data_IF_806274731670
#
_entry.id   IF_806274731670
#
_cell.length_a   1.000
_cell.length_b   1.000
_cell.length_c   1.000
_cell.angle_alpha   90.00
_cell.angle_beta   90.00
_cell.angle_gamma   90.00
#
_symmetry.space_group_name_H-M   'P 1'
#
loop_
_entity.id
_entity.type
_entity.pdbx_description
1 polymer ?
#
# COMPACT_ATOMS: atom_id res chain seq x y z
N UNK A 1 -4.24 0.82 20.76
CA UNK A 1 -3.11 0.83 19.74
C UNK A 1 -3.53 2.05 18.20
N UNK A 2 -3.34 3.51 18.40
CA UNK A 2 -4.24 3.91 17.01
C UNK A 2 -2.60 3.06 15.52
N UNK A 3 -4.17 2.97 14.29
CA UNK A 3 -2.80 2.60 13.15
C UNK A 3 -2.11 3.54 13.11
N UNK A 4 -1.47 3.52 12.29
CA UNK A 4 -0.36 4.09 11.48
C UNK A 4 -0.73 4.84 10.40
N UNK A 5 -0.92 5.62 9.67
CA UNK A 5 -1.70 6.05 8.51
C UNK A 5 -0.51 6.91 7.59
N UNK A 6 -1.02 6.61 6.70
CA UNK A 6 0.58 7.34 5.57
C UNK A 6 -0.83 7.78 4.46
N UNK A 7 -0.19 8.52 3.81
CA UNK A 7 -0.96 9.16 2.21
C UNK A 7 -0.39 10.21 1.03
N UNK A 8 -0.61 9.72 0.20
CA UNK A 8 0.76 10.12 -0.88
C UNK A 8 -0.59 10.88 -1.65
N UNK A 9 -0.53 11.76 -2.06
CA UNK A 9 -1.26 12.84 -3.26
C UNK A 9 -0.41 12.55 -4.51
N UNK A 10 -0.93 12.08 -5.53
CA UNK A 10 -0.97 11.95 -6.65
C UNK A 10 -1.44 12.29 -7.78
N UNK A 11 -1.25 13.24 -8.94
CA UNK A 11 -1.62 13.55 -9.91
C UNK A 11 -1.26 12.76 -10.92
N UNK A 12 -2.01 12.49 -12.05
CA UNK A 12 -1.64 11.55 -13.30
C UNK A 12 -2.16 11.13 -14.50
N UNK A 13 -2.16 10.61 -15.28
CA UNK A 13 -2.93 10.38 -16.07
C UNK A 13 -3.50 9.06 -16.40
N UNK A 14 -4.72 8.71 -16.68
CA UNK A 14 -5.53 7.47 -15.96
C UNK A 14 -5.41 6.22 -16.86
N UNK A 15 -4.02 6.37 -17.58
CA UNK A 15 -3.09 5.25 -17.83
C UNK A 15 -1.82 4.67 -16.70
N UNK A 16 -1.44 5.48 -16.47
CA UNK A 16 -0.74 5.27 -15.46
C UNK A 16 -0.75 5.00 -14.01
N UNK A 17 -1.91 4.94 -13.97
CA UNK A 17 -2.71 4.48 -12.56
C UNK A 17 -2.10 3.09 -11.71
N UNK A 18 -2.49 1.99 -12.65
CA UNK A 18 -1.85 1.00 -12.21
C UNK A 18 -0.57 0.67 -11.98
N UNK A 19 0.23 1.38 -12.42
CA UNK A 19 1.89 1.04 -12.32
C UNK A 19 2.14 1.96 -11.43
N UNK A 20 1.78 3.02 -11.49
CA UNK A 20 1.99 4.17 -10.06
C UNK A 20 1.83 3.38 -8.48
N UNK A 21 0.53 3.03 -8.75
CA UNK A 21 -0.24 2.22 -7.46
C UNK A 21 0.12 1.02 -7.00
N UNK A 22 0.79 0.49 -8.16
CA UNK A 22 1.17 -1.04 -7.83
C UNK A 22 2.70 -0.78 -7.49
N UNK A 23 3.73 0.25 -8.14
CA UNK A 23 4.88 -0.03 -7.62
C UNK A 23 4.84 0.75 -5.67
N UNK A 24 4.51 1.43 -5.87
CA UNK A 24 3.89 1.96 -3.99
C UNK A 24 3.71 0.94 -3.35
N UNK A 25 2.38 -0.12 -4.03
CA UNK A 25 1.91 -1.17 -2.94
C UNK A 25 3.04 -2.08 -2.58
N UNK A 26 3.77 -2.65 -3.85
CA UNK A 26 4.95 -3.58 -3.98
C UNK A 26 5.90 -3.68 -3.46
N UNK A 27 6.69 -1.77 -3.14
CA UNK A 27 7.49 -1.67 -2.29
C UNK A 27 7.04 -1.87 -0.56
N UNK A 28 6.02 -1.55 -0.89
CA UNK A 28 5.16 -1.44 0.89
C UNK A 28 5.27 -2.82 1.41
N UNK A 29 4.64 -3.44 0.31
CA UNK A 29 4.54 -4.98 0.85
C UNK A 29 5.58 -6.48 0.54
N UNK A 30 6.80 -5.46 -0.31
CA UNK A 30 8.07 -6.14 -0.37
C UNK A 30 8.75 -6.14 1.39
N UNK A 31 8.66 -4.67 2.46
CA UNK A 31 9.25 -4.69 3.62
C UNK A 31 7.82 -5.28 4.39
N UNK A 32 6.70 -5.82 3.96
CA UNK A 32 5.89 -6.45 4.89
C UNK A 32 5.06 -7.55 4.77
N UNK A 33 6.19 -8.40 3.58
CA UNK A 33 6.42 -9.71 3.72
C UNK A 33 7.48 -9.98 4.01
N UNK A 34 7.45 -11.50 4.83
CA UNK A 34 8.68 -12.63 5.10
C UNK A 34 8.95 -13.31 4.18
N UNK A 35 9.88 -14.50 4.31
CA UNK A 35 9.82 -15.71 3.59
C UNK A 35 8.75 -16.62 4.57
N UNK A 36 8.59 -17.89 4.16
CA UNK A 36 7.52 -18.68 4.20
C UNK A 36 8.47 -19.00 5.86
N UNK A 37 7.38 -19.28 6.58
CA UNK A 37 7.67 -19.46 8.17
C UNK A 37 7.54 -21.50 8.35
N UNK A 38 8.61 -21.95 8.30
CA UNK A 38 8.56 -23.58 9.13
C UNK A 38 9.08 -23.61 10.54
N UNK A 39 7.71 -23.96 10.91
CA UNK A 39 7.93 -24.15 12.89
C UNK A 39 8.38 -25.64 13.32
N UNK A 40 9.08 -25.15 13.67
CA UNK A 40 9.39 -27.03 14.52
C UNK A 40 9.17 -27.20 15.72
N UNK A 41 8.25 -25.96 16.34
CA UNK A 41 7.65 -26.42 17.70
C UNK A 41 6.85 -25.22 18.10
N UNK A 42 5.80 -25.11 18.76
CA UNK A 42 5.48 -24.01 19.36
C UNK A 42 6.17 -22.70 18.92
N UNK A 43 7.30 -22.20 19.42
CA UNK A 43 7.93 -21.32 19.86
C UNK A 43 9.37 -21.24 18.40
N UNK A 44 10.01 -22.15 18.20
CA UNK A 44 10.72 -22.02 17.54
C UNK A 44 10.44 -22.54 15.63
N UNK A 45 10.98 -21.06 14.74
CA UNK A 45 11.02 -21.62 13.16
C UNK A 45 11.85 -21.25 12.75
N UNK A 46 12.26 -21.47 11.09
CA UNK A 46 12.91 -20.92 10.85
C UNK A 46 12.03 -20.21 9.31
N UNK A 47 12.59 -19.42 9.17
CA UNK A 47 12.18 -17.79 7.54
C UNK A 47 12.88 -18.37 6.44
N UNK A 48 12.41 -18.63 5.58
CA UNK A 48 12.86 -19.22 4.24
C UNK A 48 13.44 -17.53 3.39
N UNK A 49 13.87 -17.55 2.54
CA UNK A 49 14.14 -16.59 1.57
C UNK A 49 12.81 -16.03 0.95
N UNK A 50 12.91 -14.33 0.79
CA UNK A 50 12.09 -13.97 0.04
C UNK A 50 12.95 -13.44 -1.20
N UNK A 51 12.67 -14.20 -2.38
CA UNK A 51 12.74 -13.88 -3.77
C UNK A 51 12.01 -12.49 -4.06
N UNK A 52 13.10 -12.10 -5.14
CA UNK A 52 12.38 -10.53 -5.88
C UNK A 52 12.71 -10.57 -7.15
N UNK A 53 11.97 -9.89 -7.92
CA UNK A 53 11.78 -9.06 -9.36
C UNK A 53 11.28 -8.16 -9.54
N UNK A 54 12.40 -7.59 -10.55
CA UNK A 54 12.22 -5.97 -10.95
C UNK A 54 11.22 -6.72 -12.01
N UNK A 55 10.39 -5.34 -12.10
CA UNK A 55 8.83 -4.68 -12.84
C UNK A 55 9.12 -3.50 -13.71
N UNK A 56 9.52 -3.87 -14.92
CA UNK A 56 9.41 -2.63 -15.83
C UNK A 56 8.25 -2.14 -16.31
N UNK A 57 7.71 -0.72 -16.30
CA UNK A 57 6.31 -0.09 -16.59
C UNK A 57 6.63 0.11 -17.79
N UNK A 58 5.32 -0.12 -18.23
CA UNK A 58 4.84 0.63 -19.99
C UNK A 58 4.42 1.99 -20.27
N UNK A 59 3.56 2.52 -19.11
CA UNK A 59 3.19 3.99 -19.13
C UNK A 59 4.20 4.62 -18.16
N UNK A 60 5.00 4.62 -17.38
CA UNK A 60 5.78 5.24 -16.38
C UNK A 60 7.41 5.01 -16.88
N UNK A 61 8.38 5.58 -17.34
CA UNK A 61 9.92 5.56 -17.18
C UNK A 61 10.27 4.97 -16.00
N UNK A 62 10.14 3.67 -15.70
CA UNK A 62 10.27 3.44 -14.06
C UNK A 62 10.07 1.94 -13.65
N UNK A 63 11.42 1.27 -12.72
CA UNK A 63 11.17 0.15 -12.38
C UNK A 63 11.08 0.07 -11.18
N UNK A 64 10.10 -0.98 -10.85
CA UNK A 64 9.70 -1.26 -9.55
C UNK A 64 10.05 -2.95 -9.25
N UNK A 65 10.55 -2.81 -7.58
CA UNK A 65 10.89 -4.53 -7.46
C UNK A 65 9.86 -4.50 -6.40
N UNK A 66 9.37 -6.13 -6.62
CA UNK A 66 8.31 -6.94 -6.19
C UNK A 66 8.90 -8.09 -5.66
N UNK A 67 8.08 -8.66 -4.58
CA UNK A 67 8.04 -10.40 -3.87
C UNK A 67 7.80 -10.88 -5.10
N UNK A 68 8.40 -11.99 -5.88
CA UNK A 68 8.49 -12.99 -6.52
C UNK A 68 7.62 -14.08 -5.73
N UNK A 69 6.52 -13.56 -5.59
CA UNK A 69 4.79 -14.42 -6.05
C UNK A 69 3.80 -14.29 -6.35
N UNK A 70 3.62 -15.13 -7.68
CA UNK A 70 2.05 -14.90 -8.93
C UNK A 70 1.08 -14.96 -7.86
N UNK A 71 0.75 -15.12 -6.79
CA UNK A 71 -0.90 -15.50 -6.31
C UNK A 71 -0.81 -13.98 -5.25
N UNK A 72 0.34 -13.38 -5.15
CA UNK A 72 0.43 -11.64 -3.91
C UNK A 72 0.17 -11.12 -5.17
N UNK A 73 0.70 -11.19 -6.15
CA UNK A 73 0.73 -10.40 -7.36
C UNK A 73 -0.61 -10.31 -8.60
N UNK A 74 -1.53 -11.40 -8.46
CA UNK A 74 -2.44 -11.17 -9.12
C UNK A 74 -3.53 -10.60 -8.15
N UNK A 75 -3.65 -10.76 -6.90
CA UNK A 75 -4.41 -10.32 -5.51
C UNK A 75 -4.37 -8.52 -5.82
N UNK A 76 -3.28 -8.20 -5.69
CA UNK A 76 -2.65 -6.88 -5.38
C UNK A 76 -2.93 -6.18 -7.17
N UNK A 77 -2.87 -6.99 -8.08
CA UNK A 77 -3.03 -6.32 -9.82
C UNK A 77 -4.68 -6.50 -9.46
N UNK A 78 -5.38 -7.32 -9.52
CA UNK A 78 -6.83 -7.66 -9.39
C UNK A 78 -7.39 -6.32 -8.57
N UNK A 79 -7.38 -5.73 -7.93
CA UNK A 79 -7.76 -4.79 -6.59
C UNK A 79 -7.11 -3.57 -7.22
N UNK A 80 -6.20 -2.98 -7.75
CA UNK A 80 -5.75 -2.20 -8.26
C UNK A 80 -6.49 -1.63 -9.54
N UNK A 81 -6.48 -2.98 -10.47
CA UNK A 81 -6.83 -2.59 -11.69
C UNK A 81 -9.01 -2.48 -11.92
N UNK A 82 -9.24 -2.81 -11.17
CA UNK A 82 -10.77 -2.79 -10.37
C UNK A 82 -10.52 -1.09 -10.17
N UNK A 83 -10.57 -0.73 -9.04
CA UNK A 83 -9.89 0.57 -8.72
C UNK A 83 -9.89 1.43 -9.93
N UNK A 84 -8.70 1.01 -10.79
CA UNK A 84 -8.10 1.85 -11.82
C UNK A 84 -9.38 2.16 -12.92
N UNK A 85 -10.06 1.32 -13.25
CA UNK A 85 -11.11 1.30 -14.20
C UNK A 85 -12.37 2.00 -13.58
N UNK A 86 -12.71 1.78 -12.56
CA UNK A 86 -13.89 2.57 -11.94
C UNK A 86 -13.27 4.39 -11.58
N UNK A 87 -11.75 4.12 -11.37
CA UNK A 87 -11.74 5.82 -11.71
C UNK A 87 -11.55 6.84 -12.77
N UNK A 88 -11.32 5.97 -13.72
CA UNK A 88 -11.48 6.43 -15.38
C UNK A 88 -12.87 7.01 -15.67
N UNK A 89 -14.31 5.71 -15.28
CA UNK A 89 -15.27 6.00 -15.27
C UNK A 89 -15.86 6.12 -14.42
N UNK A 90 -15.37 7.19 -13.59
CA UNK A 90 -16.59 8.21 -12.73
C UNK A 90 -16.66 9.85 -13.50
N UNK A 91 -17.85 9.57 -13.53
CA UNK A 91 -18.70 10.78 -14.33
C UNK A 91 -18.73 12.31 -12.96
N UNK A 92 -18.37 11.45 -12.19
CA UNK A 92 -19.00 12.47 -10.76
C UNK A 92 -18.00 13.74 -10.18
N UNK A 93 -16.75 13.90 -10.69
CA UNK A 93 -15.32 14.95 -10.44
C UNK A 93 -14.65 15.38 -11.62
N UNK A 94 -14.87 16.68 -11.72
CA UNK A 94 -14.17 16.40 -12.71
C UNK A 94 -12.91 17.90 -12.15
N UNK A 95 -11.38 17.60 -12.38
CA UNK A 95 -11.14 15.84 -12.97
C UNK A 95 -11.53 14.38 -12.03
N UNK A 96 -11.25 13.48 -12.19
CA UNK A 96 -11.97 12.20 -11.47
C UNK A 96 -10.58 12.61 -10.22
N UNK A 97 -11.35 11.61 -9.41
CA UNK A 97 -10.36 11.70 -8.32
C UNK A 97 -11.01 10.76 -6.87
N UNK A 98 -10.00 9.45 -6.41
CA UNK A 98 -10.23 9.03 -6.02
C UNK A 98 -9.31 8.34 -5.07
N UNK A 99 -9.44 7.50 -3.94
CA UNK A 99 -8.35 6.96 -3.09
C UNK A 99 -8.18 5.25 -2.85
N UNK A 100 -6.96 4.43 -3.02
CA UNK A 100 -6.84 3.13 -2.84
C UNK A 100 -5.89 3.12 -1.49
N UNK A 101 -6.43 2.16 -0.89
CA UNK A 101 -5.71 2.16 0.60
C UNK A 101 -4.90 0.36 0.96
N UNK A 102 -3.81 0.14 0.59
CA UNK A 102 -3.43 -1.07 1.87
C UNK A 102 -3.15 -1.23 2.98
N UNK A 103 -3.95 -1.78 3.91
CA UNK A 103 -4.51 -1.50 5.42
C UNK A 103 -3.76 -2.78 5.85
N UNK A 104 -2.35 -3.13 6.78
CA UNK A 104 -2.23 -4.16 7.48
C UNK A 104 -3.38 -4.38 8.65
N UNK A 105 -3.84 -5.16 9.41
CA UNK A 105 -4.51 -5.77 10.46
C UNK A 105 -4.04 -6.95 11.11
N UNK A 106 -4.40 -7.07 12.09
CA UNK A 106 -4.15 -8.36 13.18
C UNK A 106 -5.66 -8.18 13.69
N UNK A 107 -5.80 -9.90 13.85
CA UNK A 107 -7.06 -10.47 14.15
C UNK A 107 -6.93 -10.89 16.21
N UNK A 108 -7.81 -10.01 16.21
CA UNK A 108 -7.84 -10.36 17.71
C UNK A 108 -8.60 -11.73 17.95
N UNK A 109 -8.05 -12.92 18.69
CA UNK A 109 -8.56 -14.10 18.93
C UNK A 109 -10.13 -13.37 19.89
N UNK A 110 -11.44 -13.94 18.87
CA UNK A 110 -12.67 -14.19 19.14
C UNK A 110 -12.67 -15.48 19.93
N UNK A 111 -13.46 -14.72 21.41
CA UNK A 111 -14.61 -16.62 22.06
C UNK A 111 -15.81 -16.28 20.77
N UNK A 112 -16.45 -17.97 20.83
CA UNK A 112 -17.63 -17.91 20.11
C UNK A 112 -18.39 -17.60 20.62
N UNK A 113 -19.55 -16.72 20.36
CA UNK A 113 -19.90 -17.00 18.53
C UNK A 113 -19.51 -15.89 18.22
N UNK A 114 -18.54 -15.20 18.76
CA UNK A 114 -18.10 -13.67 18.20
C UNK A 114 -17.04 -13.56 16.91
N UNK A 115 -16.84 -13.11 15.42
CA UNK A 115 -16.14 -12.89 14.55
C UNK A 115 -15.01 -12.85 14.72
N UNK A 116 -13.78 -12.81 14.69
CA UNK A 116 -12.12 -12.52 14.78
C UNK A 116 -12.52 -10.75 14.81
N UNK A 117 -12.12 -9.89 15.57
CA UNK A 117 -11.94 -8.35 15.18
C UNK A 117 -10.95 -8.40 14.60
N UNK A 118 -10.69 -7.55 13.23
CA UNK A 118 -9.74 -6.65 13.00
C UNK A 118 -9.38 -5.59 13.00
N UNK A 119 -7.79 -5.61 13.37
CA UNK A 119 -7.28 -3.95 14.09
C UNK A 119 -6.72 -3.80 13.70
N UNK A 120 -6.47 -2.83 12.94
CA UNK A 120 -5.82 -1.74 11.88
C UNK A 120 -4.50 -1.76 12.33
N UNK A 121 -3.07 -1.60 11.56
CA UNK A 121 -2.22 -1.05 12.76
C UNK A 121 -1.05 -0.15 11.65
N UNK A 122 -1.31 -0.54 10.19
CA UNK A 122 -0.49 0.47 9.57
C UNK A 122 -1.59 0.68 8.06
N UNK A 123 -1.83 1.71 7.42
CA UNK A 123 -2.55 2.29 6.78
C UNK A 123 -1.65 3.00 5.46
N UNK A 124 -1.64 2.27 4.34
CA UNK A 124 -0.90 3.56 3.33
C UNK A 124 -2.12 3.71 2.54
N UNK A 125 -2.24 4.80 1.53
CA UNK A 125 -3.46 5.43 1.04
C UNK A 125 -2.56 6.62 0.10
N UNK A 126 -3.51 5.91 -1.37
CA UNK A 126 -2.58 6.53 -2.73
C UNK A 126 -4.21 7.34 -2.99
N UNK A 127 -3.61 8.76 -2.70
CA UNK A 127 -5.11 9.97 -3.16
C UNK A 127 -4.69 9.88 -5.00
N UNK A 128 -5.38 9.64 -5.66
CA UNK A 128 -5.13 9.86 -7.12
C UNK A 128 -6.24 10.84 -7.84
N UNK A 129 -5.76 11.94 -8.58
CA UNK A 129 -6.04 12.92 -9.68
C UNK A 129 -5.84 12.64 -10.59
N UNK A 130 -6.56 12.21 -11.37
CA UNK A 130 -6.66 12.24 -13.01
C UNK A 130 -6.34 13.37 -14.09
N UNK A 131 -5.31 13.54 -14.39
CA UNK A 131 -5.29 14.50 -14.86
C UNK A 131 -5.35 14.84 -17.15
N UNK A 132 -5.50 15.49 -17.65
CA UNK A 132 -5.42 15.29 -19.14
C UNK A 132 -4.50 16.10 -19.82
N UNK A 133 -3.87 15.62 -20.57
CA UNK A 133 -2.72 16.64 -21.37
C UNK A 133 -3.09 17.32 -22.26
N UNK A 134 -2.50 18.52 -22.41
CA UNK A 134 -3.20 19.66 -23.27
C UNK A 134 -2.84 19.49 -24.70
N UNK A 135 -1.40 18.71 -25.14
CA UNK A 135 -0.85 18.76 -25.88
C UNK A 135 0.24 18.16 -25.43
N UNK A 136 1.85 17.03 -26.83
CA UNK A 136 2.41 16.24 -26.70
C UNK A 136 3.57 16.56 -25.61
N UNK A 137 4.32 18.32 -25.44
CA UNK A 137 4.74 19.02 -24.77
C UNK A 137 4.43 18.53 -23.08
N UNK A 138 3.09 18.88 -22.82
CA UNK A 138 2.68 19.52 -21.77
C UNK A 138 2.14 17.49 -21.38
N UNK A 139 2.20 16.40 -21.95
CA UNK A 139 2.29 15.28 -21.58
C UNK A 139 3.48 14.69 -21.00
N UNK A 140 4.70 14.96 -21.94
CA UNK A 140 6.06 15.14 -21.42
C UNK A 140 6.82 15.55 -20.26
N UNK A 141 6.03 16.67 -20.15
CA UNK A 141 6.19 17.17 -18.42
C UNK A 141 5.15 16.64 -17.68
N UNK A 142 4.43 15.88 -17.94
CA UNK A 142 3.52 15.43 -16.87
C UNK A 142 4.00 14.10 -16.13
N UNK A 143 4.74 13.05 -17.91
CA UNK A 143 5.00 12.15 -17.31
C UNK A 143 6.67 12.19 -16.16
N UNK A 144 7.70 13.35 -16.81
CA UNK A 144 8.44 13.05 -16.07
C UNK A 144 7.79 13.71 -14.77
N UNK A 145 7.09 14.71 -14.42
CA UNK A 145 6.31 15.03 -12.97
C UNK A 145 6.37 13.78 -12.28
N UNK A 146 5.57 13.08 -12.67
CA UNK A 146 4.76 11.67 -12.54
C UNK A 146 6.03 10.86 -11.69
N UNK A 147 6.80 10.88 -12.85
CA UNK A 147 8.01 9.63 -12.40
C UNK A 147 8.79 10.41 -11.24
N UNK A 148 9.54 11.24 -11.13
CA UNK A 148 9.93 12.32 -9.99
C UNK A 148 9.16 12.34 -8.64
N UNK A 149 8.02 12.22 -8.64
CA UNK A 149 6.73 12.35 -7.60
C UNK A 149 6.92 10.66 -7.10
N UNK A 150 7.06 9.74 -8.02
CA UNK A 150 7.41 8.14 -7.47
C UNK A 150 8.10 7.91 -6.33
N UNK A 151 9.52 8.78 -7.02
CA UNK A 151 10.60 8.28 -7.24
C UNK A 151 10.81 8.96 -5.60
N UNK A 152 10.56 10.11 -5.05
CA UNK A 152 10.50 10.90 -3.94
C UNK A 152 9.70 10.03 -3.17
N UNK A 153 8.48 9.16 -3.46
CA UNK A 153 7.50 8.45 -2.58
C UNK A 153 8.37 7.12 -2.17
N UNK A 154 9.15 6.55 -3.40
CA UNK A 154 9.77 5.14 -2.84
C UNK A 154 10.53 5.23 -1.76
N UNK A 155 11.41 6.58 -2.12
CA UNK A 155 12.67 6.35 -1.09
C UNK A 155 12.12 6.89 0.82
N UNK A 156 10.71 7.89 0.34
CA UNK A 156 9.84 8.42 1.61
C UNK A 156 9.55 6.73 2.58
N UNK A 157 9.23 6.44 1.63
CA UNK A 157 8.41 4.55 2.21
C UNK A 157 9.82 4.07 2.78
N UNK A 158 11.04 3.49 2.39
CA UNK A 158 11.89 3.24 2.66
C UNK A 158 13.16 3.66 3.84
N UNK A 159 12.62 5.23 4.16
CA UNK A 159 13.15 6.43 5.41
C UNK A 159 11.96 5.95 6.33
N UNK A 160 10.71 5.59 5.90
CA UNK A 160 9.56 5.52 7.25
C UNK A 160 9.50 4.27 7.82
N UNK A 161 9.62 3.46 7.17
CA UNK A 161 9.63 1.90 7.17
C UNK A 161 10.71 1.48 8.06
N UNK A 162 11.82 1.95 7.96
CA UNK A 162 13.08 1.98 8.66
C UNK A 162 12.91 2.26 10.28
N UNK A 163 12.05 3.64 10.19
CA UNK A 163 11.75 3.81 11.80
C UNK A 163 11.50 2.78 13.00
N UNK A 164 11.34 3.12 14.13
CA UNK A 164 11.74 2.00 15.32
C UNK A 164 9.74 2.11 15.61
N UNK A 165 8.78 2.28 14.94
CA UNK A 165 7.42 2.02 14.74
C UNK A 165 6.71 0.58 15.31
N UNK A 166 5.77 0.71 15.32
CA UNK A 166 4.32 -0.87 16.10
C UNK A 166 5.29 -1.22 14.62
N UNK A 167 5.56 -2.89 14.83
CA UNK A 167 4.78 -4.18 13.98
C UNK A 167 4.59 -4.70 14.77
N UNK A 168 3.35 -6.19 14.13
CA UNK A 168 3.17 -7.19 15.24
C UNK A 168 4.12 -8.24 16.04
N UNK A 169 4.03 -8.00 17.15
CA UNK A 169 5.25 -8.99 17.74
C UNK A 169 5.05 -10.99 17.50
N UNK A 170 6.45 -11.17 16.98
CA UNK A 170 6.17 -12.41 16.06
C UNK A 170 5.36 -13.98 17.18
N UNK A 171 4.17 -14.02 16.13
CA UNK A 171 3.54 -15.30 16.54
C UNK A 171 4.22 -16.75 17.32
N UNK A 172 3.42 -17.36 18.06
CA UNK A 172 3.71 -18.61 17.80
C UNK A 172 2.82 -19.31 16.94
N UNK A 173 3.51 -20.59 16.66
CA UNK A 173 2.64 -21.17 15.05
C UNK A 173 1.16 -21.69 15.43
N UNK A 174 0.40 -21.85 16.81
CA UNK A 174 -0.78 -21.63 16.82
C UNK A 174 -1.14 -20.24 16.52
N UNK A 175 -1.01 -18.92 16.35
CA UNK A 175 -0.98 -18.12 16.45
C UNK A 175 -0.95 -17.10 14.92
N UNK A 176 0.25 -17.74 14.38
CA UNK A 176 0.12 -17.66 12.91
C UNK A 176 -0.61 -16.44 12.56
N UNK A 177 -1.55 -17.44 11.74
CA UNK A 177 -2.80 -16.43 11.08
C UNK A 177 -3.42 -15.81 12.13
N UNK A 178 -3.51 -14.96 13.03
CA UNK A 178 -3.80 -13.90 13.70
C UNK A 178 -2.69 -12.93 13.13
N UNK A 179 -1.64 -13.10 13.07
CA UNK A 179 -0.68 -12.13 12.04
C UNK A 179 -0.45 -11.88 10.48
N UNK A 180 -0.22 -13.02 10.64
CA UNK A 180 0.31 -13.37 9.04
C UNK A 180 -1.21 -13.87 7.99
N UNK A 181 -0.59 -13.92 7.26
CA UNK A 181 -1.15 -14.50 5.86
C UNK A 181 -0.70 -15.76 5.65
N UNK A 182 -0.88 -16.89 5.97
CA UNK A 182 -0.73 -18.54 5.66
C UNK A 182 -0.60 -19.10 4.50
N UNK A 183 -1.76 -18.35 3.57
CA UNK A 183 -2.45 -19.46 2.27
C UNK A 183 -1.15 -19.52 1.50
N UNK A 184 -0.42 -18.73 1.08
CA UNK A 184 1.05 -17.92 0.30
C UNK A 184 1.45 -19.25 0.35
N UNK A 185 2.18 -19.96 -0.79
CA UNK A 185 2.96 -21.06 -0.66
C UNK A 185 4.56 -21.16 -0.24
N UNK A 186 4.88 -19.55 -0.73
CA UNK A 186 6.44 -18.91 -1.32
C UNK A 186 6.80 -18.30 -0.29
N UNK A 187 5.43 -17.55 0.05
CA UNK A 187 5.78 -16.31 0.89
C UNK A 187 4.76 -16.11 1.86
N UNK A 188 5.30 -15.15 3.18
CA UNK A 188 4.06 -15.01 4.59
C UNK A 188 4.09 -13.31 4.71
N UNK A 189 2.87 -12.63 3.83
CA UNK A 189 2.99 -10.75 3.96
C UNK A 189 2.16 -10.97 6.01
N UNK A 190 2.48 -10.09 6.42
CA UNK A 190 1.36 -9.70 7.66
C UNK A 190 0.00 -9.72 6.54
N UNK A 191 -1.04 -9.91 7.62
CA UNK A 191 -2.49 -9.68 6.93
C UNK A 191 -2.63 -8.61 6.64
N UNK A 192 -2.86 -8.35 5.54
CA UNK A 192 -3.55 -7.20 4.53
C UNK A 192 -4.85 -7.04 3.85
N UNK A 193 -5.89 -6.14 3.60
CA UNK A 193 -6.68 -6.17 2.61
C UNK A 193 -6.37 -4.61 1.47
N UNK A 194 -6.57 -4.51 0.97
CA UNK A 194 -7.04 -3.33 -0.26
C UNK A 194 -8.32 -2.95 -0.47
N UNK A 195 -8.45 -1.50 0.06
CA UNK A 195 -9.94 -0.92 -0.88
C UNK A 195 -9.71 0.17 -0.77
N UNK A 196 -10.86 0.75 -1.60
CA UNK A 196 -10.70 2.04 -2.03
C UNK A 196 -11.75 3.10 -2.24
N UNK A 197 -12.10 4.25 -2.36
CA UNK A 197 -12.99 5.16 -2.51
C UNK A 197 -12.80 6.08 -3.57
N UNK A 198 -14.36 6.12 -4.45
CA UNK A 198 -13.96 6.78 -5.55
C UNK A 198 -15.13 8.66 -4.91
N UNK A 199 -15.77 8.54 -4.44
CA UNK A 199 -15.75 10.07 -3.78
C UNK A 199 -14.94 10.51 -3.25
N UNK A 200 -14.58 11.53 -3.81
CA UNK A 200 -12.86 12.64 -3.72
C UNK A 200 -13.25 12.76 -2.55
N UNK A 201 -13.99 12.76 -1.27
CA UNK A 201 -13.61 12.42 0.19
C UNK A 201 -12.38 11.78 0.64
N UNK A 202 -11.93 12.01 1.27
CA UNK A 202 -10.77 11.24 2.01
C UNK A 202 -11.23 10.19 3.39
N UNK A 203 -10.88 8.72 3.13
CA UNK A 203 -11.52 8.02 4.05
C UNK A 203 -11.40 9.06 5.14
N UNK A 204 -12.76 9.23 5.86
CA UNK A 204 -12.48 9.45 7.51
C UNK A 204 -12.20 8.46 8.08
N UNK A 205 -11.05 8.14 8.17
CA UNK A 205 -10.08 7.69 9.39
C UNK A 205 -10.21 8.12 10.87
N UNK A 206 -11.27 7.39 11.64
CA UNK A 206 -11.41 7.01 12.50
C UNK A 206 -10.22 7.13 13.20
N UNK A 207 -9.52 8.11 13.93
CA UNK A 207 -8.10 8.21 14.24
C UNK A 207 -7.30 9.97 14.45
N UNK A 208 -7.57 10.45 15.81
CA UNK A 208 -7.17 11.93 15.56
C UNK A 208 -6.04 11.59 15.97
N UNK A 209 -5.44 12.24 14.75
CA UNK A 209 -4.06 12.71 15.03
C UNK A 209 -3.33 13.88 13.86
N UNK A 210 -4.36 14.69 13.30
CA UNK A 210 -3.48 15.94 12.28
C UNK A 210 -2.93 16.64 13.25
N UNK A 211 -1.27 16.79 13.26
CA UNK A 211 -0.72 17.35 14.39
C UNK A 211 -0.10 18.60 13.48
N UNK A 212 -0.12 19.53 12.77
CA UNK A 212 0.42 20.23 12.54
C UNK A 212 2.12 20.08 11.17
N UNK A 213 1.95 20.56 10.24
CA UNK A 213 3.08 21.52 9.70
C UNK A 213 2.48 22.47 8.94
N UNK A 214 2.25 23.77 9.90
CA UNK A 214 1.85 24.49 9.41
C UNK A 214 2.14 25.51 10.66
N UNK A 215 3.29 25.73 11.28
CA UNK A 215 3.44 26.85 11.90
C UNK A 215 5.36 26.71 12.13
N UNK A 216 5.70 27.80 11.29
CA UNK A 216 7.12 28.26 10.99
C UNK A 216 7.82 29.10 10.17
N UNK A 217 6.66 30.24 9.64
CA UNK A 217 7.07 31.71 8.84
C UNK A 217 6.21 32.63 9.93
N UNK A 218 6.87 33.46 10.67
CA UNK A 218 5.92 34.61 11.02
C UNK A 218 6.73 34.95 12.75
N UNK A 219 7.93 35.20 13.09
CA UNK A 219 8.49 35.89 14.44
C UNK A 219 9.63 36.89 13.59
N UNK A 220 8.64 37.98 13.61
CA UNK A 220 8.91 39.65 13.32
C UNK A 220 9.19 40.16 14.87
#
# INVERSE_FOLDING_TARGET
>A
MNARSIAFEMSMEGRQVDEVVASIFHTVLFHRSSGKFTYTNEESYSIRTVSYVDVDCDFIDFTYVCCESEALGRIVKRDISDFSERLRGSDGSSPPRGSISLEFFQKRRARWPFQPECVPWEVWTVCCELTEARNEQDMHTKHEGVVEMLQDKIVFITEIINRHEYVPKMPSRSDADLIFDTTYSDIQPYLFKIHYNLSGAPPTSVGNTVRKLLRDTLSL
#
